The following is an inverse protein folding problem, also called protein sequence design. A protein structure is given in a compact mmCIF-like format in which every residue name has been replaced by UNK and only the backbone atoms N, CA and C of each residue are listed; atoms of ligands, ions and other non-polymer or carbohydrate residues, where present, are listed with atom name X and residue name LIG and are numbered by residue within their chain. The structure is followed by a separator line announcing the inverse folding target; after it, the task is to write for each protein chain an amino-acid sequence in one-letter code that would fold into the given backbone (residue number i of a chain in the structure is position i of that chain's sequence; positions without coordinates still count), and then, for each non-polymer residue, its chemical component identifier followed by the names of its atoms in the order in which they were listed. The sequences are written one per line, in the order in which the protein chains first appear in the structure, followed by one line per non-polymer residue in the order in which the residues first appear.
data_IF_918987174752
#
_entry.id   IF_918987174752
#
_cell.length_a   1.000
_cell.length_b   1.000
_cell.length_c   1.000
_cell.angle_alpha   90.00
_cell.angle_beta   90.00
_cell.angle_gamma   90.00
#
_symmetry.space_group_name_H-M   'P 1'
#
loop_
_entity.id
_entity.type
_entity.pdbx_description
1 polymer ?
#
# COMPACT_ATOMS: atom_id res chain seq x y z
N UNK A 1 13.61 -28.98 40.47
CA UNK A 1 14.32 -30.05 39.73
C UNK A 1 14.25 -28.80 38.28
N UNK A 2 15.17 -27.98 38.11
CA UNK A 2 15.76 -27.37 36.94
C UNK A 2 15.38 -27.85 35.90
N UNK A 3 14.88 -27.67 34.65
CA UNK A 3 14.73 -28.09 33.54
C UNK A 3 16.15 -27.58 32.41
N UNK A 4 16.84 -28.25 32.35
CA UNK A 4 18.01 -28.18 31.40
C UNK A 4 17.77 -27.36 30.30
N UNK A 5 17.35 -26.30 29.83
CA UNK A 5 17.17 -25.53 28.62
C UNK A 5 18.26 -25.71 27.71
N UNK A 6 17.57 -26.70 26.78
CA UNK A 6 18.59 -26.67 25.92
C UNK A 6 19.24 -25.96 24.90
N UNK A 7 20.65 -25.40 24.80
CA UNK A 7 20.94 -24.44 23.96
C UNK A 7 20.15 -23.91 23.10
N UNK A 8 19.77 -22.69 22.89
CA UNK A 8 19.14 -22.27 22.04
C UNK A 8 19.97 -22.31 20.29
N UNK A 9 19.33 -22.80 19.70
CA UNK A 9 20.15 -23.34 18.23
C UNK A 9 20.97 -21.98 17.53
N UNK A 10 21.73 -22.57 16.91
CA UNK A 10 23.12 -21.39 16.38
C UNK A 10 22.48 -21.09 15.38
N UNK A 11 22.26 -19.87 14.60
CA UNK A 11 21.59 -18.99 13.89
C UNK A 11 22.64 -18.45 12.93
N UNK A 12 22.53 -18.53 11.83
CA UNK A 12 23.94 -17.43 10.98
C UNK A 12 22.79 -16.57 10.23
N UNK A 13 23.67 -15.16 10.18
CA UNK A 13 22.26 -14.37 9.67
C UNK A 13 23.38 -13.28 8.60
N UNK A 14 22.99 -13.34 7.63
CA UNK A 14 23.61 -12.54 6.57
C UNK A 14 22.65 -11.47 6.16
N UNK A 15 23.07 -10.29 6.61
CA UNK A 15 22.80 -8.92 5.52
C UNK A 15 23.38 -8.87 4.47
N UNK A 16 22.90 -8.30 3.51
CA UNK A 16 22.68 -7.69 1.93
C UNK A 16 22.30 -6.40 2.04
N UNK A 17 23.32 -5.50 1.45
CA UNK A 17 22.30 -4.25 0.88
C UNK A 17 22.25 -4.22 -0.39
N UNK A 18 21.07 -3.69 -1.24
CA UNK A 18 20.34 -3.61 -2.39
C UNK A 18 20.79 -2.01 -2.33
N UNK A 19 21.84 -1.58 -3.57
CA UNK A 19 21.95 -0.07 -3.77
C UNK A 19 21.42 0.17 -5.32
N UNK A 20 20.51 1.07 -5.41
CA UNK A 20 20.22 1.35 -6.67
C UNK A 20 18.65 0.56 -6.67
N UNK A 21 17.92 0.31 -5.64
CA UNK A 21 17.00 -1.03 -6.21
C UNK A 21 15.81 0.06 -6.97
N UNK A 22 15.52 1.45 -6.64
CA UNK A 22 14.24 1.78 -7.22
C UNK A 22 14.29 2.24 -8.67
N UNK A 23 16.14 2.49 -9.10
CA UNK A 23 16.69 2.55 -10.13
C UNK A 23 17.33 1.86 -11.40
N UNK A 24 17.60 0.68 -10.74
CA UNK A 24 16.99 -0.83 -11.49
C UNK A 24 15.78 -1.59 -11.53
N UNK A 25 14.57 -1.33 -11.72
CA UNK A 25 13.20 -1.71 -11.74
C UNK A 25 12.96 -1.63 -12.98
N UNK A 26 13.05 -3.20 -13.78
CA UNK A 26 12.87 -3.05 -14.98
C UNK A 26 11.04 -2.77 -15.04
N UNK A 27 10.91 -1.97 -15.71
CA UNK A 27 10.06 -1.16 -16.44
C UNK A 27 8.76 -2.24 -16.59
N UNK A 28 8.80 -2.61 -17.70
CA UNK A 28 7.81 -3.59 -18.58
C UNK A 28 7.48 -4.53 -17.45
N UNK A 29 8.46 -5.68 -16.65
CA UNK A 29 7.72 -5.96 -16.00
C UNK A 29 7.29 -5.51 -14.81
N UNK A 30 7.30 -4.53 -14.35
CA UNK A 30 6.59 -3.94 -13.24
C UNK A 30 5.07 -3.12 -13.92
N UNK A 31 5.11 -3.08 -15.17
CA UNK A 31 4.00 -2.99 -16.02
C UNK A 31 3.06 -4.14 -16.30
N UNK A 32 3.86 -5.49 -16.42
CA UNK A 32 3.14 -6.35 -16.41
C UNK A 32 2.49 -6.87 -14.72
N UNK A 33 3.30 -6.89 -14.16
CA UNK A 33 2.74 -7.16 -12.81
C UNK A 33 1.29 -6.23 -11.99
N UNK A 34 1.47 -5.23 -12.53
CA UNK A 34 0.65 -4.17 -11.88
C UNK A 34 -0.75 -4.09 -12.89
N UNK A 35 -0.65 -4.34 -14.01
CA UNK A 35 -1.67 -4.99 -15.13
C UNK A 35 -2.44 -6.45 -14.61
N UNK A 36 -1.42 -7.39 -14.16
CA UNK A 36 -2.24 -8.22 -13.34
C UNK A 36 -2.91 -8.31 -12.30
N UNK A 37 -2.44 -7.15 -11.49
CA UNK A 37 -3.13 -6.90 -10.15
C UNK A 37 -4.13 -6.12 -10.28
N UNK A 38 -4.43 -5.00 -11.24
CA UNK A 38 -5.47 -4.23 -11.27
C UNK A 38 -6.50 -5.14 -12.15
N UNK A 39 -6.10 -6.19 -12.75
CA UNK A 39 -6.96 -6.87 -13.83
C UNK A 39 -7.85 -7.87 -12.74
N UNK A 40 -9.37 -7.85 -13.25
CA UNK A 40 -9.81 -7.49 -14.68
C UNK A 40 -10.28 -6.24 -14.66
N UNK A 41 -9.69 -5.57 -15.88
CA UNK A 41 -9.83 -4.08 -16.40
C UNK A 41 -11.29 -3.39 -16.40
N UNK A 42 -12.56 -4.31 -16.24
CA UNK A 42 -13.52 -4.57 -15.56
C UNK A 42 -14.15 -4.25 -14.63
N UNK A 43 -13.01 -4.33 -13.18
CA UNK A 43 -13.49 -4.05 -11.90
C UNK A 43 -13.38 -2.76 -11.45
N UNK A 44 -14.86 -2.41 -11.37
CA UNK A 44 -15.02 -1.11 -10.81
C UNK A 44 -14.34 -1.27 -8.94
N UNK A 45 -13.22 0.15 -8.99
CA UNK A 45 -13.09 0.00 -7.37
C UNK A 45 -13.91 0.81 -6.57
N UNK A 46 -14.44 0.21 -5.22
CA UNK A 46 -14.66 1.29 -4.28
C UNK A 46 -13.78 2.18 -3.84
N UNK A 47 -13.92 3.76 -3.45
CA UNK A 47 -12.76 4.23 -2.39
C UNK A 47 -13.85 4.81 -1.19
N UNK A 48 -13.73 4.13 0.07
CA UNK A 48 -14.33 4.79 1.23
C UNK A 48 -13.45 5.45 1.77
N UNK A 49 -13.44 6.96 2.10
CA UNK A 49 -12.66 7.90 3.15
C UNK A 49 -13.19 7.78 4.50
N UNK A 50 -12.60 7.42 5.42
CA UNK A 50 -13.43 7.47 6.86
C UNK A 50 -12.34 7.84 7.80
N UNK A 51 -12.91 8.74 8.91
CA UNK A 51 -12.23 9.08 10.02
C UNK A 51 -12.23 7.69 11.17
N UNK A 52 -10.90 7.75 11.53
CA UNK A 52 -10.71 6.89 12.69
C UNK A 52 -10.22 7.89 13.95
N UNK A 53 -11.37 8.28 14.96
CA UNK A 53 -11.37 9.02 16.20
C UNK A 53 -11.00 7.85 17.37
N UNK A 54 -10.09 8.20 18.24
CA UNK A 54 -9.44 6.92 18.99
C UNK A 54 -8.68 8.03 19.78
N UNK A 55 -9.40 7.07 21.55
CA UNK A 55 -8.38 7.86 22.31
C UNK A 55 -7.22 6.73 22.92
N UNK A 56 -6.39 7.96 22.63
CA UNK A 56 -4.81 7.38 23.27
C UNK A 56 -4.45 6.76 25.07
N UNK A 57 -3.61 6.03 24.89
CA UNK A 57 -3.64 5.77 26.70
C UNK A 57 -3.37 6.70 27.16
N UNK A 58 -2.85 7.55 27.05
CA UNK A 58 -2.61 8.83 27.46
C UNK A 58 -3.87 9.79 28.03
N UNK A 59 -5.56 9.23 27.56
CA UNK A 59 -6.35 10.15 27.32
C UNK A 59 -6.83 11.12 26.37
N UNK A 60 -5.94 11.22 25.60
CA UNK A 60 -5.77 12.34 24.23
C UNK A 60 -6.38 12.05 23.19
N UNK A 61 -7.43 12.43 22.74
CA UNK A 61 -7.97 11.98 21.36
C UNK A 61 -6.97 12.22 20.01
N UNK A 62 -6.83 11.04 19.28
CA UNK A 62 -6.41 11.37 18.19
C UNK A 62 -7.23 11.19 17.25
N UNK A 63 -7.01 11.85 16.07
CA UNK A 63 -8.21 11.41 14.99
C UNK A 63 -6.92 11.01 13.52
N UNK A 64 -7.93 10.26 12.74
CA UNK A 64 -6.71 9.50 11.88
C UNK A 64 -7.51 9.71 10.33
N UNK A 65 -7.28 10.32 9.39
CA UNK A 65 -8.36 9.97 8.23
C UNK A 65 -7.47 9.18 7.05
N UNK A 66 -8.17 7.59 6.97
CA UNK A 66 -8.15 6.83 6.21
C UNK A 66 -8.66 6.35 5.04
N UNK A 67 -7.99 5.69 4.13
CA UNK A 67 -9.01 5.14 2.35
C UNK A 67 -8.65 3.77 2.89
N UNK A 68 -9.87 3.40 2.34
CA UNK A 68 -10.18 1.81 2.51
C UNK A 68 -10.65 1.76 0.65
N UNK A 69 -10.06 0.80 -0.17
CA UNK A 69 -9.96 0.63 -1.13
C UNK A 69 -10.61 -1.30 -1.64
N UNK A 70 -12.28 -1.05 -1.64
CA UNK A 70 -12.38 -2.86 -2.33
C UNK A 70 -13.19 -2.45 -3.60
N UNK A 71 -13.06 -3.83 -4.24
CA UNK A 71 -13.62 -4.92 -5.35
C UNK A 71 -15.05 -4.04 -5.01
N UNK A 72 -16.33 -4.41 -6.27
CA UNK A 72 -17.86 -4.07 -5.77
C UNK A 72 -18.23 -5.69 -5.36
N UNK A 73 -17.41 -6.78 -5.10
CA UNK A 73 -17.99 -7.68 -4.93
C UNK A 73 -17.59 -7.64 -3.43
N UNK A 74 -16.36 -7.35 -2.65
CA UNK A 74 -16.00 -7.27 -1.60
C UNK A 74 -16.42 -5.85 -0.89
N UNK A 75 -17.12 -4.95 -1.61
CA UNK A 75 -17.68 -4.15 -0.84
C UNK A 75 -18.55 -3.99 0.35
N UNK A 76 -18.74 -4.01 1.38
CA UNK A 76 -19.41 -4.03 2.84
C UNK A 76 -20.04 -2.21 2.87
N UNK A 77 -21.17 -2.46 2.08
CA UNK A 77 -22.17 -1.05 1.92
C UNK A 77 -22.47 -0.60 3.55
N UNK A 78 -22.74 -1.28 4.22
CA UNK A 78 -23.20 -1.22 5.92
C UNK A 78 -22.08 -0.54 6.49
N UNK A 79 -21.71 0.32 7.29
CA UNK A 79 -21.12 0.78 8.15
C UNK A 79 -20.61 -0.43 9.28
N UNK A 80 -21.86 -1.30 9.54
CA UNK A 80 -21.65 -2.32 10.91
C UNK A 80 -20.53 -3.08 9.97
N UNK A 81 -20.93 -3.65 8.87
CA UNK A 81 -19.91 -4.94 8.49
C UNK A 81 -18.68 -4.65 8.15
N UNK A 82 -18.67 -3.26 7.50
CA UNK A 82 -17.33 -2.46 7.20
C UNK A 82 -16.37 -2.08 8.57
N UNK A 83 -17.35 -2.20 9.91
CA UNK A 83 -16.28 -1.64 11.20
C UNK A 83 -16.02 -3.57 11.80
N UNK A 84 -16.99 -4.17 11.29
CA UNK A 84 -16.30 -5.74 12.35
C UNK A 84 -15.45 -5.79 11.12
N UNK A 85 -15.71 -5.99 9.85
CA UNK A 85 -14.60 -6.47 9.29
C UNK A 85 -13.16 -5.89 9.32
N UNK A 86 -12.92 -4.23 9.71
CA UNK A 86 -11.72 -3.84 10.67
C UNK A 86 -11.10 -4.02 11.73
N UNK A 87 -12.00 -4.66 12.33
CA UNK A 87 -11.77 -5.06 13.89
C UNK A 87 -11.26 -6.40 13.58
N UNK A 88 -11.36 -7.19 12.77
CA UNK A 88 -10.39 -8.73 12.67
C UNK A 88 -9.58 -8.51 11.38
N UNK A 89 -8.94 -7.31 11.26
CA UNK A 89 -8.12 -6.97 10.12
C UNK A 89 -7.11 -6.08 10.99
N UNK A 90 -7.02 -5.38 11.75
CA UNK A 90 -6.79 -4.29 12.58
C UNK A 90 -6.81 -3.95 14.14
N UNK A 91 -6.57 -3.27 14.61
CA UNK A 91 -6.13 -3.27 16.26
C UNK A 91 -7.06 -2.30 16.56
N UNK A 92 -8.47 -1.47 16.01
CA UNK A 92 -9.23 -1.27 15.74
C UNK A 92 -9.98 -1.37 17.30
N UNK A 93 -9.48 -0.52 18.34
CA UNK A 93 -10.12 -0.74 19.84
C UNK A 93 -11.04 0.75 20.40
N UNK A 94 -11.49 1.08 20.82
CA UNK A 94 -11.97 1.92 21.29
C UNK A 94 -12.12 3.36 20.35
N UNK A 95 -12.79 2.85 19.51
CA UNK A 95 -12.88 3.92 18.40
C UNK A 95 -13.99 3.88 17.95
N UNK A 96 -14.36 5.71 17.40
CA UNK A 96 -15.27 6.27 16.52
C UNK A 96 -15.12 6.08 15.31
N UNK A 97 -16.03 5.11 14.38
CA UNK A 97 -15.64 5.13 12.68
C UNK A 97 -16.02 6.35 11.97
N UNK A 98 -15.94 7.21 11.48
CA UNK A 98 -16.93 8.35 10.58
C UNK A 98 -16.62 8.01 9.21
N UNK A 99 -17.65 8.08 8.52
CA UNK A 99 -17.36 7.92 7.09
C UNK A 99 -17.65 9.23 6.34
N UNK A 100 -16.66 9.89 5.40
CA UNK A 100 -16.61 11.09 5.00
C UNK A 100 -17.00 11.40 3.99
N UNK A 101 -16.93 9.87 2.63
CA UNK A 101 -17.23 9.74 1.35
C UNK A 101 -17.00 8.57 0.87
N UNK A 102 -17.91 7.84 -0.29
CA UNK A 102 -17.47 6.70 -0.56
C UNK A 102 -17.57 7.36 -2.24
N UNK A 103 -16.59 6.74 -2.89
CA UNK A 103 -16.95 6.67 -4.32
C UNK A 103 -16.98 5.04 -4.78
N UNK A 104 -17.93 4.68 -6.16
CA UNK A 104 -17.87 3.23 -6.14
C UNK A 104 -17.40 3.08 -7.50
N UNK A 105 -17.17 4.38 -8.64
CA UNK A 105 -16.88 4.07 -10.10
C UNK A 105 -15.45 4.10 -10.48
N UNK A 106 -14.89 3.91 -9.92
CA UNK A 106 -12.96 3.95 -10.73
C UNK A 106 -12.50 2.99 -11.15
N UNK A 107 -12.83 3.08 -12.45
CA UNK A 107 -12.34 1.92 -13.23
C UNK A 107 -11.12 1.49 -13.28
N UNK A 108 -10.62 0.08 -13.30
CA UNK A 108 -9.40 -0.42 -12.98
C UNK A 108 -8.55 -0.29 -14.44
N UNK A 109 -9.57 0.06 -15.69
CA UNK A 109 -8.74 0.91 -16.69
C UNK A 109 -7.98 2.45 -16.38
N UNK A 110 -9.04 3.33 -15.98
CA UNK A 110 -8.27 4.48 -15.54
C UNK A 110 -7.56 4.52 -14.23
N UNK A 111 -7.23 3.54 -13.85
CA UNK A 111 -6.20 3.70 -12.90
C UNK A 111 -5.15 2.79 -13.24
N UNK A 112 -5.18 2.16 -14.09
CA UNK A 112 -4.03 1.70 -14.77
C UNK A 112 -3.49 2.38 -15.85
N UNK A 113 -4.32 3.39 -16.59
CA UNK A 113 -3.48 4.33 -17.56
C UNK A 113 -3.12 5.41 -16.45
N UNK A 114 -3.77 6.06 -15.24
CA UNK A 114 -3.13 6.99 -14.49
C UNK A 114 -1.41 6.46 -13.92
N UNK A 115 -1.48 5.12 -14.00
CA UNK A 115 0.19 4.20 -13.27
C UNK A 115 0.83 4.23 -14.48
N UNK A 116 0.50 3.92 -15.69
CA UNK A 116 1.59 4.37 -16.93
C UNK A 116 2.19 5.52 -16.96
N UNK A 117 0.68 6.29 -16.97
CA UNK A 117 0.85 8.09 -17.15
C UNK A 117 2.94 8.21 -15.82
N UNK A 118 2.29 7.57 -14.73
CA UNK A 118 3.18 8.08 -13.83
C UNK A 118 4.46 7.59 -14.08
N UNK A 119 4.29 6.20 -14.58
CA UNK A 119 5.56 5.34 -15.14
C UNK A 119 6.64 5.96 -15.76
N UNK A 120 6.05 6.65 -17.00
CA UNK A 120 6.50 6.91 -17.96
C UNK A 120 6.86 8.78 -17.76
N UNK A 121 6.45 9.32 -17.46
CA UNK A 121 6.33 11.08 -17.05
C UNK A 121 7.36 10.84 -15.82
N UNK A 122 7.59 9.90 -14.91
CA UNK A 122 8.88 9.39 -14.12
C UNK A 122 10.69 9.55 -14.80
N UNK A 123 10.28 8.77 -15.90
CA UNK A 123 11.61 8.46 -17.07
C UNK A 123 12.02 9.95 -17.54
N UNK A 124 10.77 10.47 -18.25
CA UNK A 124 11.18 11.56 -18.66
C UNK A 124 11.80 13.37 -18.40
N UNK A 125 12.70 12.99 -16.83
CA UNK A 125 12.73 13.89 -15.84
C UNK A 125 14.15 13.37 -15.57
N UNK A 126 14.64 12.55 -16.09
CA UNK A 126 16.36 12.11 -16.04
C UNK A 126 17.51 13.15 -17.18
N UNK A 127 16.69 13.84 -17.96
CA UNK A 127 17.21 15.04 -18.44
C UNK A 127 17.48 16.79 -17.98
N UNK A 128 16.66 17.08 -16.97
CA UNK A 128 17.16 18.29 -16.58
C UNK A 128 17.21 18.18 -15.45
N UNK A 129 18.21 18.71 -14.51
CA UNK A 129 18.90 19.11 -13.74
C UNK A 129 18.08 20.64 -13.35
N UNK A 130 17.08 20.77 -12.38
CA UNK A 130 16.22 21.92 -11.78
C UNK A 130 16.47 22.04 -10.42
N UNK A 131 17.27 23.04 -10.08
CA UNK A 131 17.31 22.84 -8.38
C UNK A 131 16.50 22.87 -7.39
N UNK A 132 16.60 22.00 -6.20
CA UNK A 132 15.73 21.86 -5.43
C UNK A 132 15.04 22.35 -4.71
N UNK A 133 13.19 22.21 -5.07
CA UNK A 133 12.55 23.21 -4.47
C UNK A 133 11.24 22.70 -3.83
N UNK A 134 11.21 23.20 -2.88
CA UNK A 134 10.22 22.22 -1.54
C UNK A 134 8.61 21.76 -2.33
N UNK A 135 8.68 21.05 -3.02
CA UNK A 135 7.59 20.15 -3.07
C UNK A 135 7.58 18.24 -3.63
N UNK A 136 7.88 17.74 -2.39
CA UNK A 136 8.35 16.59 -2.41
C UNK A 136 7.25 15.16 -2.02
N UNK A 137 5.93 15.70 -2.12
CA UNK A 137 5.06 14.85 -1.19
C UNK A 137 4.37 14.02 -2.61
N UNK A 138 4.63 14.49 -3.73
CA UNK A 138 3.89 13.07 -4.88
C UNK A 138 4.91 12.03 -5.11
N UNK A 139 6.24 12.71 -5.28
CA UNK A 139 7.54 11.76 -5.38
C UNK A 139 7.81 10.72 -5.11
N UNK A 140 7.82 11.04 -3.85
CA UNK A 140 8.31 9.95 -2.99
C UNK A 140 7.36 8.66 -3.03
N UNK A 141 5.91 8.94 -3.04
CA UNK A 141 4.98 7.83 -2.70
C UNK A 141 4.77 6.46 -3.56
N UNK A 142 4.91 6.90 -4.99
CA UNK A 142 4.68 6.13 -6.16
C UNK A 142 5.90 5.19 -6.26
N UNK A 143 7.53 5.17 -5.72
CA UNK A 143 8.60 4.87 -5.98
C UNK A 143 8.26 4.19 -4.70
N UNK A 144 8.17 4.00 -3.49
CA UNK A 144 7.81 3.61 -2.33
C UNK A 144 6.64 2.22 -2.36
N UNK A 145 5.93 2.49 -2.94
CA UNK A 145 4.96 1.47 -3.72
C UNK A 145 5.52 0.14 -4.42
N UNK A 146 6.17 0.77 -5.63
CA UNK A 146 6.78 0.25 -6.41
C UNK A 146 7.46 -1.00 -5.98
N UNK A 147 8.54 -0.65 -5.42
CA UNK A 147 9.51 -1.74 -5.44
C UNK A 147 9.28 -2.36 -4.53
N UNK A 148 8.54 -2.22 -2.92
CA UNK A 148 8.12 -3.38 -2.00
C UNK A 148 7.50 -4.73 -2.98
N UNK A 149 6.23 -3.99 -3.84
CA UNK A 149 5.57 -4.76 -4.89
C UNK A 149 6.76 -5.75 -5.58
N UNK A 150 7.17 -4.75 -6.30
CA UNK A 150 7.99 -5.88 -7.07
C UNK A 150 9.14 -6.85 -6.69
N UNK A 151 9.95 -6.15 -5.74
CA UNK A 151 10.82 -7.02 -4.48
C UNK A 151 10.06 -8.43 -3.77
N UNK A 152 8.60 -7.88 -3.60
CA UNK A 152 7.90 -9.06 -3.15
C UNK A 152 7.88 -9.89 -4.18
N UNK A 153 7.18 -9.77 -5.22
CA UNK A 153 7.00 -10.12 -6.41
C UNK A 153 8.30 -11.10 -6.71
N UNK A 154 9.62 -10.53 -6.76
CA UNK A 154 10.76 -11.88 -7.47
C UNK A 154 11.19 -12.36 -5.80
N UNK A 155 10.84 -12.26 -4.87
CA UNK A 155 11.21 -12.73 -3.39
C UNK A 155 10.38 -14.17 -3.29
N UNK A 156 9.48 -14.37 -4.28
CA UNK A 156 8.07 -15.15 -4.31
C UNK A 156 8.53 -16.32 -5.03
N UNK A 157 9.64 -16.05 -6.33
CA UNK A 157 9.65 -16.96 -7.04
C UNK A 157 8.73 -17.24 -7.59
N UNK A 158 7.26 -16.57 -7.83
CA UNK A 158 6.48 -17.36 -8.79
C UNK A 158 6.58 -16.25 -9.94
N UNK A 159 6.78 -17.31 -11.40
CA UNK A 159 7.17 -16.60 -12.62
C UNK A 159 6.09 -16.84 -13.71
#
# INVERSE_FOLDING_TARGET
RIRAQNPAPQLYFVKVDVTGAYDALPQDRLVEVIANVIRPQESTYCVRHYAVVQRTARGHVRKAFKRHVSTFADLQPYMRQFVERLQETSSLRDAVVIEQSSSLNEAGSSLFHLFLRLVHNHVARRGLLLPAGPTSSVRGSLRALSCPLYCAVCATGTW
#
